data_IF_944994677416
#
_entry.id   IF_944994677416
#
_cell.length_a   1.000
_cell.length_b   1.000
_cell.length_c   1.000
_cell.angle_alpha   90.00
_cell.angle_beta   90.00
_cell.angle_gamma   90.00
#
_symmetry.space_group_name_H-M   'P 1'
#
loop_
_entity.id
_entity.type
_entity.pdbx_description
1 polymer ?
#
# COMPACT_ATOMS: atom_id res chain seq x y z
N UNK A 1 6.37 30.77 -4.96
CA UNK A 1 5.38 31.71 -5.52
C UNK A 1 4.29 31.65 -4.70
N UNK A 2 2.89 32.42 -4.32
CA UNK A 2 2.05 32.18 -3.75
C UNK A 2 1.29 31.32 -4.23
N UNK A 3 -0.14 30.73 -3.31
CA UNK A 3 -0.92 29.67 -4.16
C UNK A 3 -2.04 30.59 -4.25
N UNK A 4 -2.98 30.39 -5.47
CA UNK A 4 -3.53 31.42 -5.75
C UNK A 4 -4.97 30.79 -4.58
N UNK A 5 -5.87 31.42 -4.55
CA UNK A 5 -7.12 31.58 -3.49
C UNK A 5 -8.13 30.95 -4.76
N UNK A 6 -8.91 29.96 -3.76
CA UNK A 6 -9.96 29.37 -4.30
C UNK A 6 -10.62 30.02 -4.49
N UNK A 7 -11.98 29.52 -5.42
CA UNK A 7 -12.73 30.39 -5.73
C UNK A 7 -14.08 29.67 -5.05
N UNK A 8 -14.98 31.29 -5.04
CA UNK A 8 -16.21 31.44 -3.64
C UNK A 8 -17.38 30.75 -4.34
N UNK A 9 -17.86 31.00 -3.15
CA UNK A 9 -19.38 29.54 -3.91
C UNK A 9 -20.25 30.92 -4.78
N UNK A 10 -19.92 32.07 -5.10
CA UNK A 10 -20.56 32.83 -5.65
C UNK A 10 -19.96 32.69 -7.06
N UNK A 11 -18.77 32.66 -6.96
CA UNK A 11 -18.08 32.68 -8.47
C UNK A 11 -18.05 31.46 -9.02
N UNK A 12 -18.46 30.36 -8.33
CA UNK A 12 -18.95 28.77 -8.59
C UNK A 12 -20.17 28.75 -9.35
N UNK A 13 -21.07 29.37 -8.76
CA UNK A 13 -22.61 29.64 -9.27
C UNK A 13 -22.26 30.46 -10.22
N UNK A 14 -21.58 31.89 -10.65
CA UNK A 14 -21.51 31.94 -11.98
C UNK A 14 -20.98 31.27 -12.62
N UNK A 15 -19.74 30.88 -12.84
CA UNK A 15 -19.69 29.92 -13.70
C UNK A 15 -20.22 28.49 -14.05
N UNK A 16 -20.79 28.36 -13.23
CA UNK A 16 -21.87 26.71 -13.85
C UNK A 16 -22.93 27.99 -14.57
N UNK A 17 -23.55 29.03 -14.00
CA UNK A 17 -24.55 29.69 -14.86
C UNK A 17 -23.82 29.92 -16.41
N UNK A 18 -23.10 30.49 -16.77
CA UNK A 18 -22.45 30.92 -18.04
C UNK A 18 -21.81 29.57 -18.91
N UNK A 19 -21.62 28.37 -18.16
CA UNK A 19 -21.35 27.18 -18.80
C UNK A 19 -22.81 27.18 -19.14
N UNK A 20 -24.02 26.91 -18.54
CA UNK A 20 -25.03 26.46 -19.31
C UNK A 20 -24.94 26.90 -20.52
N UNK A 21 -25.05 28.49 -20.67
CA UNK A 21 -25.10 29.27 -21.82
C UNK A 21 -24.43 29.10 -22.84
N UNK A 22 -23.55 28.20 -22.69
CA UNK A 22 -22.14 27.50 -23.70
C UNK A 22 -21.08 29.13 -23.86
N UNK A 23 -21.02 29.39 -23.15
CA UNK A 23 -19.77 30.76 -23.24
C UNK A 23 -18.44 29.92 -23.19
N UNK A 24 -17.62 30.20 -23.70
CA UNK A 24 -16.15 29.56 -23.81
C UNK A 24 -15.35 29.63 -22.57
N UNK A 25 -14.93 28.80 -22.33
CA UNK A 25 -14.03 28.62 -20.72
C UNK A 25 -13.49 30.00 -20.33
N UNK A 26 -12.61 30.56 -21.89
CA UNK A 26 -11.74 31.81 -21.74
C UNK A 26 -12.58 32.85 -21.50
N UNK A 27 -14.02 32.92 -22.04
CA UNK A 27 -15.15 34.48 -22.05
C UNK A 27 -16.03 34.10 -20.31
N UNK A 28 -15.68 32.87 -19.76
CA UNK A 28 -16.20 32.96 -18.31
C UNK A 28 -15.47 33.42 -17.03
N UNK A 29 -14.15 33.28 -17.65
CA UNK A 29 -12.50 33.30 -17.05
C UNK A 29 -12.45 35.07 -17.00
N UNK A 30 -12.50 35.65 -17.51
CA UNK A 30 -12.86 36.79 -18.01
C UNK A 30 -13.93 37.57 -17.45
N UNK A 31 -15.29 37.05 -17.13
CA UNK A 31 -16.31 37.41 -16.66
C UNK A 31 -16.37 37.25 -15.18
N UNK A 32 -15.57 36.59 -15.01
CA UNK A 32 -15.47 36.03 -12.93
C UNK A 32 -14.42 36.81 -12.89
N UNK A 33 -13.67 37.32 -13.69
CA UNK A 33 -11.87 37.68 -13.40
C UNK A 33 -11.13 36.57 -12.59
N UNK A 34 -11.18 35.24 -13.13
CA UNK A 34 -10.63 34.48 -12.50
C UNK A 34 -9.59 33.56 -13.55
N UNK A 35 -8.38 32.94 -13.51
CA UNK A 35 -7.82 32.20 -14.18
C UNK A 35 -8.48 31.06 -15.23
N UNK A 36 -8.08 31.03 -16.25
CA UNK A 36 -9.08 30.16 -17.00
C UNK A 36 -9.00 28.93 -16.78
N UNK A 37 -7.09 28.46 -15.86
CA UNK A 37 -7.20 26.89 -15.27
C UNK A 37 -7.98 26.16 -14.21
N UNK A 38 -8.21 27.45 -13.37
CA UNK A 38 -9.02 27.81 -12.04
C UNK A 38 -10.80 27.33 -12.18
N UNK A 39 -10.89 27.74 -13.53
CA UNK A 39 -12.41 27.80 -14.57
C UNK A 39 -12.38 26.50 -14.79
N UNK A 40 -11.43 25.78 -15.95
CA UNK A 40 -11.31 24.72 -16.24
C UNK A 40 -10.93 23.30 -14.97
N UNK A 41 -10.23 23.54 -13.94
CA UNK A 41 -10.08 22.44 -12.86
C UNK A 41 -11.37 22.46 -12.33
N UNK A 42 -12.27 23.81 -12.08
CA UNK A 42 -14.08 24.04 -11.19
C UNK A 42 -14.73 23.09 -12.32
N UNK A 43 -14.87 23.25 -13.27
CA UNK A 43 -15.94 22.09 -14.53
C UNK A 43 -15.48 21.65 -14.55
N UNK A 44 -14.44 20.57 -14.39
CA UNK A 44 -13.91 19.10 -14.10
C UNK A 44 -14.54 18.90 -12.60
N UNK A 45 -14.70 19.17 -11.96
CA UNK A 45 -14.83 18.77 -10.89
C UNK A 45 -15.85 19.80 -9.68
N UNK A 46 -17.00 20.17 -10.41
CA UNK A 46 -17.89 20.91 -9.34
C UNK A 46 -17.95 20.94 -7.94
N UNK A 47 -18.70 19.07 -7.77
CA UNK A 47 -18.83 18.70 -6.42
C UNK A 47 -17.36 19.17 -5.61
N UNK A 48 -16.65 18.75 -6.12
CA UNK A 48 -15.05 18.04 -5.46
C UNK A 48 -14.02 19.57 -5.55
N UNK A 49 -13.95 19.97 -6.56
CA UNK A 49 -13.02 21.37 -6.46
C UNK A 49 -12.44 21.67 -5.04
N UNK A 50 -13.59 22.69 -4.30
CA UNK A 50 -13.14 22.98 -3.14
C UNK A 50 -12.97 21.90 -1.48
N UNK A 51 -13.24 21.29 -1.92
CA UNK A 51 -13.13 19.66 -1.09
C UNK A 51 -11.49 19.58 -0.80
N UNK A 52 -11.10 18.96 0.48
CA UNK A 52 -9.88 18.70 0.50
C UNK A 52 -9.64 17.09 0.02
N UNK A 53 -9.59 16.37 -0.77
CA UNK A 53 -9.03 15.06 -0.93
C UNK A 53 -8.44 14.46 -0.07
N UNK A 54 -9.13 13.29 0.84
CA UNK A 54 -8.86 12.92 2.11
C UNK A 54 -7.37 12.36 1.66
N UNK A 55 -6.22 12.60 1.24
CA UNK A 55 -4.91 11.81 1.43
C UNK A 55 -5.04 10.98 2.67
N UNK A 56 -5.12 9.79 2.21
CA UNK A 56 -5.54 8.56 3.44
C UNK A 56 -5.90 6.99 2.48
N UNK A 57 -5.04 6.00 3.33
CA UNK A 57 -5.33 5.03 2.41
C UNK A 57 -6.46 4.81 2.82
N UNK A 58 -6.99 3.80 1.63
CA UNK A 58 -8.66 3.61 1.34
C UNK A 58 -8.86 2.43 2.74
N UNK A 59 -9.62 3.16 3.46
CA UNK A 59 -10.36 2.68 4.71
C UNK A 59 -11.54 1.38 4.82
N UNK A 60 -11.49 1.03 3.44
CA UNK A 60 -12.26 -0.96 2.91
C UNK A 60 -11.39 -1.32 2.12
N UNK A 61 -11.00 -2.99 2.43
CA UNK A 61 -10.84 -3.54 1.10
C UNK A 61 -11.86 -3.81 -0.01
N UNK A 62 -11.35 -3.81 -1.14
CA UNK A 62 -11.93 -3.44 -2.26
C UNK A 62 -13.22 -5.18 -2.38
N UNK A 63 -13.78 -4.91 -2.91
CA UNK A 63 -14.74 -6.45 -3.03
C UNK A 63 -13.93 -7.61 -3.77
N UNK A 64 -12.89 -7.43 -4.75
CA UNK A 64 -12.08 -7.62 -5.49
C UNK A 64 -11.17 -8.76 -4.63
N UNK A 65 -10.56 -7.65 -3.41
CA UNK A 65 -9.59 -8.67 -1.98
C UNK A 65 -10.49 -9.29 -1.47
N UNK A 66 -11.27 -8.75 -1.03
CA UNK A 66 -12.78 -9.77 -0.19
C UNK A 66 -12.62 -11.09 -0.62
N UNK A 67 -13.42 -11.20 -1.92
CA UNK A 67 -13.35 -12.67 -2.73
C UNK A 67 -12.55 -13.17 -3.20
N UNK A 68 -11.09 -12.69 -3.30
CA UNK A 68 -9.56 -13.15 -3.06
C UNK A 68 -9.82 -14.08 -1.80
N UNK A 69 -9.45 -13.03 -0.74
CA UNK A 69 -8.74 -13.58 0.80
C UNK A 69 -10.12 -14.96 1.38
N UNK A 70 -11.77 -14.78 0.83
CA UNK A 70 -12.70 -15.57 1.05
C UNK A 70 -12.08 -17.12 0.20
N UNK A 71 -11.77 -17.08 -1.14
CA UNK A 71 -11.58 -17.73 -1.78
C UNK A 71 -10.30 -19.02 -1.53
N UNK A 72 -9.28 -17.81 -1.13
CA UNK A 72 -7.91 -18.86 -1.04
C UNK A 72 -7.79 -19.28 0.53
N UNK A 73 -8.01 -18.35 1.34
CA UNK A 73 -8.26 -18.82 3.07
C UNK A 73 -9.42 -19.01 3.62
N UNK A 74 -10.13 -18.36 3.61
CA UNK A 74 -11.41 -18.72 3.82
C UNK A 74 -11.17 -17.46 4.48
N UNK A 75 -12.49 -17.61 5.78
CA UNK A 75 -12.58 -16.83 7.17
C UNK A 75 -11.88 -17.25 8.16
N UNK A 76 -11.19 -18.25 8.20
CA UNK A 76 -10.81 -19.01 9.20
C UNK A 76 -9.06 -18.88 9.32
N UNK A 77 -8.27 -17.63 8.98
CA UNK A 77 -7.42 -17.33 8.93
C UNK A 77 -6.85 -16.07 10.49
N UNK A 78 -5.65 -16.35 10.62
CA UNK A 78 -5.12 -16.03 11.77
C UNK A 78 -3.40 -14.86 10.79
N UNK A 79 -3.88 -13.50 10.82
CA UNK A 79 -2.99 -12.72 10.57
C UNK A 79 -1.83 -12.63 11.23
N UNK A 80 -0.50 -12.54 10.63
CA UNK A 80 0.87 -12.21 11.42
C UNK A 80 1.13 -11.29 10.82
N UNK A 81 1.68 -10.01 11.84
CA UNK A 81 2.43 -9.05 11.32
C UNK A 81 3.48 -8.74 12.63
N UNK A 82 4.61 -7.68 12.67
CA UNK A 82 5.46 -7.41 13.42
C UNK A 82 4.12 -6.51 14.12
N UNK A 83 4.92 -5.49 15.36
CA UNK A 83 4.06 -4.68 16.14
C UNK A 83 4.67 -3.31 15.76
N UNK A 84 5.09 -3.12 14.48
CA UNK A 84 5.78 -1.63 14.28
C UNK A 84 4.42 -0.60 14.49
N UNK A 85 5.54 0.62 14.60
CA UNK A 85 4.12 2.12 15.07
C UNK A 85 3.37 1.93 13.90
N UNK A 86 3.21 1.72 13.14
CA UNK A 86 2.28 1.69 12.20
C UNK A 86 0.93 0.37 11.75
N UNK A 87 1.23 -0.86 12.41
CA UNK A 87 0.40 -1.75 12.40
C UNK A 87 -0.17 -1.99 13.87
N UNK A 88 0.68 -1.44 14.68
CA UNK A 88 0.20 -1.02 15.92
C UNK A 88 -1.33 0.22 16.51
N UNK A 89 -1.51 1.02 15.91
CA UNK A 89 -1.97 1.83 15.27
C UNK A 89 -3.71 1.78 15.36
N UNK A 90 -3.96 2.83 16.46
CA UNK A 90 -5.33 2.44 16.57
C UNK A 90 -6.83 2.42 15.52
N UNK A 91 -6.07 3.23 14.48
CA UNK A 91 -7.06 3.46 12.96
C UNK A 91 -6.55 1.61 12.29
N UNK A 92 -5.32 1.21 12.38
CA UNK A 92 -5.09 -0.15 12.01
C UNK A 92 -6.00 -0.90 12.53
N UNK A 93 -5.58 -1.24 13.88
CA UNK A 93 -6.46 -2.21 14.67
C UNK A 93 -8.07 -2.19 14.50
N UNK A 94 -8.72 -0.75 14.38
CA UNK A 94 -10.49 -0.52 14.45
C UNK A 94 -10.44 -1.51 13.05
N UNK A 95 -9.44 -1.00 11.87
CA UNK A 95 -9.87 -1.40 10.53
C UNK A 95 -9.83 -3.05 10.18
N UNK A 96 -8.84 -3.80 10.99
CA UNK A 96 -8.77 -5.13 11.19
C UNK A 96 -10.30 -6.01 11.68
N UNK A 97 -10.52 -5.07 12.56
CA UNK A 97 -11.71 -5.33 13.67
C UNK A 97 -12.92 -5.36 12.74
N UNK A 98 -13.15 -4.03 12.18
CA UNK A 98 -14.29 -4.17 10.81
C UNK A 98 -14.37 -5.35 9.80
N UNK A 99 -12.94 -5.91 9.61
CA UNK A 99 -13.29 -6.95 8.32
C UNK A 99 -13.06 -8.34 9.05
N UNK A 100 -12.89 -8.04 10.29
CA UNK A 100 -13.16 -9.16 11.42
C UNK A 100 -12.04 -10.32 10.80
N UNK A 101 -10.82 -10.16 11.11
CA UNK A 101 -9.31 -10.25 10.85
C UNK A 101 -9.11 -10.87 12.54
N UNK A 102 -8.35 -11.92 12.38
CA UNK A 102 -7.72 -12.24 13.76
C UNK A 102 -6.61 -11.77 13.57
N UNK A 103 -5.95 -11.38 14.45
CA UNK A 103 -4.13 -10.90 14.49
C UNK A 103 -3.62 -11.68 15.48
N UNK A 104 -2.32 -12.57 15.12
CA UNK A 104 -1.83 -13.08 15.85
C UNK A 104 -1.24 -12.71 17.29
N UNK A 105 -0.67 -12.35 17.99
CA UNK A 105 0.16 -11.73 19.17
C UNK A 105 1.19 -12.21 18.80
N UNK A 106 2.07 -11.29 19.10
CA UNK A 106 3.29 -11.03 18.45
C UNK A 106 4.17 -10.26 19.29
N UNK A 107 5.57 -11.03 20.01
CA UNK A 107 6.27 -10.59 20.71
C UNK A 107 7.32 -9.08 20.16
N UNK A 108 7.53 -8.45 20.43
CA UNK A 108 8.47 -7.42 20.53
C UNK A 108 10.22 -8.07 19.98
N UNK A 109 10.63 -7.22 18.70
CA UNK A 109 12.35 -8.05 18.64
C UNK A 109 12.06 -9.19 18.45
N UNK A 110 11.13 -9.84 17.59
CA UNK A 110 11.63 -11.73 17.52
C UNK A 110 11.42 -12.05 16.24
N UNK A 111 12.30 -11.68 15.15
CA UNK A 111 12.43 -11.61 13.69
C UNK A 111 13.18 -13.40 13.56
N UNK A 112 13.35 -13.96 14.57
CA UNK A 112 13.94 -15.12 14.83
C UNK A 112 11.99 -16.37 15.01
N UNK A 113 11.01 -16.04 14.82
CA UNK A 113 9.81 -16.39 14.87
C UNK A 113 9.07 -15.93 13.74
N UNK A 114 9.50 -15.20 12.87
CA UNK A 114 9.00 -14.67 11.47
C UNK A 114 8.93 -15.94 10.44
N UNK A 115 9.11 -15.94 9.52
CA UNK A 115 8.78 -16.86 8.75
C UNK A 115 8.94 -15.95 7.46
N UNK A 116 8.60 -14.67 7.25
CA UNK A 116 8.98 -14.29 6.37
C UNK A 116 10.75 -13.58 5.92
N UNK A 117 11.14 -13.46 7.23
CA UNK A 117 12.97 -12.53 7.52
C UNK A 117 13.58 -14.18 6.91
N UNK A 118 13.18 -14.83 6.89
CA UNK A 118 13.90 -16.37 6.62
C UNK A 118 13.45 -16.32 4.68
N UNK A 119 12.26 -16.15 4.14
CA UNK A 119 11.69 -15.81 2.63
C UNK A 119 12.61 -14.85 1.75
N UNK A 120 13.17 -13.59 2.78
CA UNK A 120 13.84 -12.76 2.41
C UNK A 120 15.25 -13.02 2.29
N UNK A 121 15.77 -13.84 3.22
CA UNK A 121 17.01 -14.35 2.84
C UNK A 121 17.42 -15.69 1.94
N UNK A 122 16.15 -15.98 1.51
CA UNK A 122 16.16 -16.79 0.09
C UNK A 122 16.00 -15.67 -1.39
N UNK A 123 15.45 -14.64 -1.12
CA UNK A 123 15.30 -13.72 -1.99
C UNK A 123 16.64 -13.60 -2.72
N UNK A 124 17.46 -12.70 -1.08
CA UNK A 124 18.52 -11.74 -1.35
C UNK A 124 19.67 -12.77 -1.78
N UNK A 125 19.91 -13.82 -1.58
CA UNK A 125 20.97 -15.10 -1.70
C UNK A 125 20.65 -15.53 -3.20
N UNK A 126 19.58 -14.99 -3.96
CA UNK A 126 19.36 -15.44 -5.02
C UNK A 126 19.60 -14.40 -5.77
N UNK A 127 19.27 -13.29 -5.27
CA UNK A 127 19.60 -11.87 -6.04
C UNK A 127 21.15 -11.67 -6.57
N UNK A 128 21.89 -12.34 -5.10
CA UNK A 128 23.06 -12.06 -4.76
C UNK A 128 23.93 -12.69 -5.39
N UNK A 129 23.30 -13.99 -6.00
CA UNK A 129 24.25 -15.11 -6.97
C UNK A 129 24.15 -14.87 -8.64
N UNK A 130 22.81 -14.09 -8.35
CA UNK A 130 22.88 -13.57 -10.00
C UNK A 130 23.33 -12.09 -10.44
N UNK A 131 23.45 -10.85 -9.16
CA UNK A 131 24.40 -10.35 -9.10
C UNK A 131 25.77 -10.66 -9.47
N UNK A 132 26.61 -11.40 -8.85
CA UNK A 132 28.22 -11.81 -8.56
C UNK A 132 28.47 -12.35 -10.36
N UNK A 133 27.62 -12.99 -11.18
CA UNK A 133 27.74 -12.80 -12.76
C UNK A 133 27.69 -11.73 -13.49
N UNK A 134 27.70 -10.65 -13.46
CA UNK A 134 27.75 -9.37 -14.17
C UNK A 134 28.92 -8.62 -13.65
N UNK A 135 29.71 -8.84 -14.49
CA UNK A 135 30.87 -8.00 -14.41
C UNK A 135 30.26 -6.33 -13.81
N UNK A 136 31.17 -5.27 -13.31
CA UNK A 136 31.48 -4.37 -13.06
C UNK A 136 31.35 -3.50 -14.01
N UNK A 137 29.78 -2.72 -13.98
CA UNK A 137 29.09 -1.79 -14.01
C UNK A 137 27.69 -1.48 -14.03
N UNK A 138 28.10 -0.45 -12.95
CA UNK A 138 26.62 0.34 -12.77
C UNK A 138 25.81 1.21 -14.11
N UNK A 139 25.14 0.50 -14.97
CA UNK A 139 24.51 0.64 -16.01
C UNK A 139 23.06 0.49 -15.30
N UNK A 140 22.19 1.61 -15.16
CA UNK A 140 20.80 1.50 -15.43
C UNK A 140 20.58 0.80 -16.11
N UNK A 141 19.84 -0.36 -15.99
CA UNK A 141 19.05 -0.92 -17.41
C UNK A 141 17.72 -0.30 -17.81
N UNK A 142 18.00 -0.14 -19.49
CA UNK A 142 16.74 0.52 -19.89
C UNK A 142 15.80 -0.16 -19.68
N UNK A 143 14.51 0.54 -19.10
CA UNK A 143 13.17 -0.19 -19.60
C UNK A 143 12.80 -1.48 -18.53
N UNK A 144 12.30 -1.37 -17.47
CA UNK A 144 10.88 -2.35 -16.73
C UNK A 144 10.57 -2.90 -18.13
N UNK A 145 10.57 -3.41 -18.72
CA UNK A 145 9.96 -5.15 -19.25
C UNK A 145 9.95 -6.13 -19.16
N UNK A 146 9.08 -6.32 -18.17
CA UNK A 146 9.03 -7.72 -17.82
C UNK A 146 9.99 -9.16 -17.27
N UNK A 147 10.94 -8.87 -16.68
CA UNK A 147 11.27 -9.75 -15.57
C UNK A 147 10.33 -11.04 -15.05
N UNK A 148 9.61 -12.08 -16.22
CA UNK A 148 9.05 -13.09 -16.27
C UNK A 148 10.54 -13.92 -16.58
N UNK A 149 11.39 -13.86 -14.54
CA UNK A 149 12.12 -14.97 -14.08
C UNK A 149 11.63 -15.24 -13.33
N UNK A 150 11.56 -17.05 -13.50
CA UNK A 150 10.23 -18.06 -12.77
C UNK A 150 11.04 -17.99 -11.46
N UNK A 151 9.61 -17.92 -11.00
CA UNK A 151 9.51 -18.66 -9.17
C UNK A 151 10.56 -19.80 -9.00
N UNK A 152 12.14 -19.58 -8.64
CA UNK A 152 12.75 -20.28 -8.20
C UNK A 152 13.11 -20.59 -6.65
N UNK A 153 11.99 -19.98 -6.31
CA UNK A 153 11.66 -20.53 -4.72
C UNK A 153 10.58 -21.42 -4.99
N UNK A 154 10.64 -22.46 -5.27
CA UNK A 154 9.52 -24.22 -5.90
C UNK A 154 8.65 -23.97 -4.09
N UNK A 155 7.70 -24.45 -4.55
CA UNK A 155 6.56 -24.42 -3.34
C UNK A 155 6.89 -25.03 -2.32
N UNK A 156 7.79 -26.06 -2.12
CA UNK A 156 8.80 -26.56 -1.09
C UNK A 156 9.42 -26.01 -0.32
N UNK A 157 10.24 -24.59 -0.54
CA UNK A 157 10.94 -24.29 0.35
C UNK A 157 10.02 -22.93 1.37
N UNK A 158 9.16 -22.61 0.85
CA UNK A 158 7.83 -22.09 1.59
C UNK A 158 7.41 -22.46 2.31
N UNK A 159 6.96 -24.08 2.23
CA UNK A 159 6.28 -25.06 3.36
C UNK A 159 7.04 -25.77 4.34
N UNK A 160 8.51 -25.70 3.85
CA UNK A 160 9.18 -26.13 5.09
C UNK A 160 9.69 -25.27 6.20
N UNK A 161 9.60 -23.51 5.51
CA UNK A 161 9.98 -22.78 6.71
C UNK A 161 8.24 -22.51 7.74
N UNK A 162 7.19 -22.85 7.33
CA UNK A 162 6.10 -22.89 8.07
C UNK A 162 6.09 -23.37 8.52
N UNK A 163 6.68 -25.12 8.19
CA UNK A 163 6.43 -26.39 8.59
C UNK A 163 7.48 -26.61 10.36
N UNK A 164 8.80 -25.45 9.92
CA UNK A 164 10.01 -25.48 10.99
C UNK A 164 9.31 -24.52 12.21
N UNK A 165 7.92 -23.81 12.40
CA UNK A 165 7.77 -22.95 13.31
C UNK A 165 7.66 -23.78 14.68
N UNK A 166 7.05 -24.87 14.51
CA UNK A 166 6.57 -25.57 15.92
C UNK A 166 8.52 -25.80 16.52
N UNK A 167 9.04 -26.27 16.10
CA UNK A 167 10.59 -26.37 16.43
C UNK A 167 11.11 -24.80 17.07
N UNK A 168 11.28 -23.75 16.30
CA UNK A 168 11.24 -22.01 16.70
C UNK A 168 10.80 -22.29 17.92
N UNK A 169 9.64 -22.13 17.67
CA UNK A 169 8.53 -21.81 19.52
C UNK A 169 9.09 -22.58 20.45
N UNK A 170 9.49 -23.55 20.64
CA UNK A 170 10.19 -24.79 21.37
C UNK A 170 11.49 -24.31 21.71
N UNK A 171 12.21 -24.13 20.88
CA UNK A 171 13.70 -23.80 21.23
C UNK A 171 13.79 -21.82 22.12
N UNK A 172 12.88 -21.23 21.41
CA UNK A 172 12.44 -20.02 22.35
C UNK A 172 12.12 -19.93 24.10
N UNK A 173 11.28 -21.20 23.94
CA UNK A 173 10.58 -21.59 25.34
C UNK A 173 11.95 -22.27 25.87
N UNK A 174 12.59 -23.49 25.28
CA UNK A 174 13.95 -23.70 26.22
C UNK A 174 14.71 -22.46 26.40
N UNK A 175 14.99 -21.41 25.59
CA UNK A 175 16.06 -20.55 25.97
C UNK A 175 15.44 -19.16 26.90
N UNK A 176 14.23 -19.66 27.39
CA UNK A 176 13.55 -18.65 28.10
C UNK A 176 13.36 -17.43 27.80
N UNK A 177 12.81 -17.05 26.21
CA UNK A 177 12.80 -16.38 25.61
C UNK A 177 13.94 -15.67 24.74
N UNK A 178 15.27 -16.19 25.48
CA UNK A 178 16.35 -15.44 24.25
C UNK A 178 16.51 -16.29 22.80
N UNK A 179 17.54 -15.34 21.67
CA UNK A 179 17.41 -15.51 20.64
C UNK A 179 17.35 -16.91 20.07
N UNK A 180 17.28 -17.27 19.66
CA UNK A 180 17.72 -18.32 19.02
C UNK A 180 17.78 -18.79 17.87
N UNK A 181 18.56 -19.62 17.29
CA UNK A 181 19.41 -19.97 15.81
C UNK A 181 18.46 -20.09 15.12
N UNK A 182 18.52 -19.06 14.17
CA UNK A 182 17.97 -18.43 12.46
C UNK A 182 18.13 -19.94 11.56
#
# INVERSE_FOLDING_TARGET
MPRGTKLTKEEQQRILAFSEVCLSERDIANLVRRSRPAVNSFLIDPEGYNKSKRSGAPKKLTLTAKTFIDSVYGREFISQHDNTSIHASPATKEFLKEEKVDVMKWTAQSPDLNPIENMWGVLVRAVLRSWTAVPDAWSPHPDDQGATGGNRGGPYKKKKRVESMPTRCIATLELHGAKTKC
#
